data_IF_607313580892
#
_entry.id   IF_607313580892
#
_cell.length_a   1.000
_cell.length_b   1.000
_cell.length_c   1.000
_cell.angle_alpha   90.00
_cell.angle_beta   90.00
_cell.angle_gamma   90.00
#
_symmetry.space_group_name_H-M   'P 1'
#
loop_
_entity.id
_entity.type
_entity.pdbx_description
1 polymer ?
#
# COMPACT_ATOMS: atom_id res chain seq x y z
N UNK A 1 -20.72 11.82 15.58
CA UNK A 1 -19.30 11.56 14.96
C UNK A 1 -17.81 12.24 14.53
N UNK A 2 -17.06 12.06 14.72
CA UNK A 2 -15.97 12.56 14.63
C UNK A 2 -15.92 13.37 13.29
N UNK A 3 -14.99 14.92 13.23
CA UNK A 3 -15.05 15.29 12.01
C UNK A 3 -13.76 14.45 11.03
N UNK A 4 -13.83 15.25 10.17
CA UNK A 4 -12.07 14.53 9.18
C UNK A 4 -11.43 15.26 9.85
N UNK A 5 -11.46 16.53 10.27
CA UNK A 5 -10.37 17.45 11.11
C UNK A 5 -9.28 16.19 11.92
N UNK A 6 -10.45 15.57 12.89
CA UNK A 6 -9.91 15.09 14.01
C UNK A 6 -8.98 13.59 13.72
N UNK A 7 -9.82 12.81 12.08
CA UNK A 7 -9.10 12.12 11.83
C UNK A 7 -7.74 12.22 11.19
N UNK A 8 -7.20 13.23 10.69
CA UNK A 8 -6.30 13.86 10.23
C UNK A 8 -5.39 14.51 10.57
N UNK A 9 -5.27 14.33 12.22
CA UNK A 9 -4.70 15.36 13.01
C UNK A 9 -4.54 14.26 14.29
N UNK A 10 -5.34 13.29 14.38
CA UNK A 10 -5.37 12.47 15.57
C UNK A 10 -3.93 11.72 16.37
N UNK A 11 -3.28 11.50 17.21
CA UNK A 11 -2.46 10.73 17.83
C UNK A 11 -2.82 8.95 18.71
N UNK A 12 -4.10 9.41 18.64
CA UNK A 12 -4.55 7.87 19.47
C UNK A 12 -4.12 6.90 18.71
N UNK A 13 -3.86 5.78 19.16
CA UNK A 13 -3.20 4.80 18.69
C UNK A 13 -3.91 3.58 18.02
N UNK A 14 -5.37 4.10 18.21
CA UNK A 14 -5.85 2.98 18.79
C UNK A 14 -6.96 3.52 16.96
N UNK A 15 -6.69 5.13 17.12
CA UNK A 15 -8.38 5.66 15.80
C UNK A 15 -7.15 5.40 14.91
N UNK A 16 -5.42 5.39 14.84
CA UNK A 16 -4.33 5.26 13.83
C UNK A 16 -4.42 3.94 13.52
N UNK A 17 -5.05 3.00 14.16
CA UNK A 17 -4.44 1.85 14.06
C UNK A 17 -5.73 1.43 12.92
N UNK A 18 -6.83 1.71 13.19
CA UNK A 18 -7.94 1.67 12.56
C UNK A 18 -7.76 2.04 11.09
N UNK A 19 -7.45 3.34 11.27
CA UNK A 19 -6.91 3.96 9.75
C UNK A 19 -6.28 2.95 9.28
N UNK A 20 -5.43 2.68 9.75
CA UNK A 20 -4.65 1.31 8.94
C UNK A 20 -5.61 0.41 8.52
N UNK A 21 -6.18 -0.24 9.55
CA UNK A 21 -7.01 -1.54 9.01
C UNK A 21 -7.81 -1.22 8.10
N UNK A 22 -8.80 0.09 8.17
CA UNK A 22 -9.55 0.30 6.98
C UNK A 22 -9.02 0.40 6.01
N UNK A 23 -7.82 1.17 5.52
CA UNK A 23 -6.94 1.27 4.29
C UNK A 23 -6.26 0.01 4.14
N UNK A 24 -6.07 -1.31 4.27
CA UNK A 24 -5.91 -2.34 4.28
C UNK A 24 -6.82 -3.28 3.26
N UNK A 25 -7.95 -2.87 4.27
CA UNK A 25 -9.39 -4.09 3.64
C UNK A 25 -9.32 -2.55 2.32
N UNK A 26 -9.42 -1.62 2.20
CA UNK A 26 -9.99 -0.91 0.71
C UNK A 26 -8.94 -1.46 -0.02
N UNK A 27 -7.35 -1.17 0.24
CA UNK A 27 -6.40 -1.82 -0.96
C UNK A 27 -6.62 -3.49 -1.24
N UNK A 28 -7.16 -4.55 -0.28
CA UNK A 28 -7.10 -5.83 -0.31
C UNK A 28 -8.52 -6.04 -1.51
N UNK A 29 -9.71 -5.04 -0.97
CA UNK A 29 -10.46 -5.50 -2.24
C UNK A 29 -10.15 -4.64 -3.51
N UNK A 30 -9.09 -3.85 -3.67
CA UNK A 30 -8.89 -2.93 -5.20
C UNK A 30 -7.87 -4.00 -5.65
N UNK A 31 -7.15 -4.46 -4.85
CA UNK A 31 -6.22 -6.08 -5.77
C UNK A 31 -7.11 -7.41 -6.04
N UNK A 32 -7.53 -7.36 -4.41
CA UNK A 32 -8.14 -8.30 -4.89
C UNK A 32 -9.41 -8.70 -6.22
N UNK A 33 -9.86 -7.45 -6.60
CA UNK A 33 -10.57 -7.35 -7.63
C UNK A 33 -9.83 -7.63 -9.29
N UNK A 34 -8.44 -7.09 -8.61
CA UNK A 34 -7.63 -7.19 -9.96
C UNK A 34 -7.15 -8.76 -9.99
N UNK A 35 -6.97 -9.44 -8.96
CA UNK A 35 -6.62 -10.88 -9.23
C UNK A 35 -7.65 -11.53 -9.56
N UNK A 36 -9.09 -11.25 -9.52
CA UNK A 36 -10.37 -11.71 -9.73
C UNK A 36 -10.28 -11.84 -11.92
N UNK A 37 -10.11 -10.52 -11.91
CA UNK A 37 -9.39 -9.98 -13.41
C UNK A 37 -8.70 -11.12 -13.90
N UNK A 38 -7.58 -11.63 -13.37
CA UNK A 38 -6.28 -12.22 -13.81
C UNK A 38 -6.98 -13.23 -14.11
N UNK A 39 -7.81 -13.94 -12.99
CA UNK A 39 -8.20 -15.53 -12.79
C UNK A 39 -9.14 -15.51 -13.90
N UNK A 40 -10.02 -14.47 -13.97
CA UNK A 40 -11.03 -14.26 -14.99
C UNK A 40 -10.40 -14.81 -17.03
N UNK A 41 -9.63 -13.66 -16.96
CA UNK A 41 -8.37 -13.82 -18.52
C UNK A 41 -7.82 -15.27 -18.38
N UNK A 42 -7.58 -15.77 -17.39
CA UNK A 42 -7.42 -17.21 -17.54
C UNK A 42 -7.80 -18.59 -17.84
N UNK A 43 -9.06 -18.05 -17.35
CA UNK A 43 -10.08 -19.30 -17.53
C UNK A 43 -10.64 -20.12 -18.71
N UNK A 44 -10.24 -19.72 -19.88
CA UNK A 44 -10.10 -20.43 -20.96
C UNK A 44 -8.52 -19.77 -22.03
N UNK A 45 -8.83 -20.50 -23.04
CA UNK A 45 -7.61 -20.07 -23.77
C UNK A 45 -8.12 -18.96 -24.59
N UNK A 46 -6.53 -18.32 -24.93
CA UNK A 46 -6.70 -17.14 -25.93
C UNK A 46 -6.96 -15.80 -25.18
N UNK A 47 -7.63 -14.78 -25.69
CA UNK A 47 -7.94 -13.31 -25.11
C UNK A 47 -9.22 -13.36 -24.96
N UNK A 48 -9.55 -12.94 -23.44
CA UNK A 48 -10.97 -13.10 -23.15
C UNK A 48 -11.53 -11.38 -22.96
N UNK A 49 -10.92 -10.72 -22.15
CA UNK A 49 -11.10 -9.85 -21.70
C UNK A 49 -9.88 -8.80 -21.66
N UNK A 50 -8.88 -8.92 -21.47
CA UNK A 50 -7.62 -8.20 -21.24
C UNK A 50 -7.13 -8.19 -22.29
N UNK A 51 -6.76 -6.56 -22.67
CA UNK A 51 -5.58 -6.49 -23.64
C UNK A 51 -4.11 -7.13 -22.85
N UNK A 52 -2.99 -7.95 -23.73
CA UNK A 52 -2.02 -8.13 -22.90
C UNK A 52 -1.13 -7.15 -21.92
N UNK A 53 -0.98 -5.89 -22.59
CA UNK A 53 0.04 -5.11 -21.37
C UNK A 53 -0.77 -4.92 -20.47
N UNK A 54 -2.15 -4.72 -20.70
CA UNK A 54 -3.16 -4.38 -19.77
C UNK A 54 -3.25 -5.74 -18.39
N UNK A 55 -3.13 -6.95 -18.95
CA UNK A 55 -2.83 -8.27 -17.82
C UNK A 55 -2.08 -8.01 -17.23
N UNK A 56 -0.48 -7.90 -17.82
CA UNK A 56 0.49 -7.33 -17.36
C UNK A 56 0.56 -6.35 -16.24
N UNK A 57 -0.06 -5.29 -16.83
CA UNK A 57 -0.25 -4.57 -15.77
C UNK A 57 -1.21 -4.94 -14.08
N UNK A 58 -2.29 -5.41 -14.55
CA UNK A 58 -2.99 -6.01 -13.69
C UNK A 58 -2.09 -7.13 -12.90
N UNK A 59 -1.27 -8.00 -13.30
CA UNK A 59 -0.20 -8.59 -12.72
C UNK A 59 0.39 -8.15 -11.59
N UNK A 60 1.47 -7.14 -12.21
CA UNK A 60 1.90 -5.87 -11.24
C UNK A 60 1.67 -5.10 -10.13
N UNK A 61 0.76 -4.74 -10.63
CA UNK A 61 -0.21 -3.96 -9.44
C UNK A 61 -0.97 -4.41 -8.36
N UNK A 62 -1.43 -6.16 -9.06
CA UNK A 62 -1.72 -6.10 -7.61
C UNK A 62 -1.14 -6.87 -6.89
N UNK A 63 0.18 -7.92 -7.32
CA UNK A 63 1.38 -7.72 -6.32
C UNK A 63 1.76 -6.55 -5.75
N UNK A 64 2.27 -5.17 -5.86
CA UNK A 64 2.44 -4.10 -5.03
C UNK A 64 1.68 -3.93 -4.35
N UNK A 65 0.31 -4.08 -4.64
CA UNK A 65 -1.03 -3.63 -3.70
C UNK A 65 -1.07 -4.10 -2.78
N UNK A 66 -1.05 -5.84 -2.64
CA UNK A 66 -1.59 -7.10 -1.76
C UNK A 66 -0.55 -6.75 -0.79
N UNK A 67 0.82 -6.24 -1.60
CA UNK A 67 1.97 -6.67 -0.13
C UNK A 67 2.05 -5.55 0.49
N UNK A 68 2.07 -3.98 -0.26
CA UNK A 68 2.40 -2.71 0.41
C UNK A 68 1.62 -1.95 1.07
N UNK A 69 0.15 -2.50 0.24
CA UNK A 69 -1.22 -1.72 0.78
C UNK A 69 -1.89 -2.68 1.90
N UNK A 70 -2.48 -3.80 1.37
CA UNK A 70 -2.92 -4.76 1.87
C UNK A 70 -2.08 -5.49 3.60
N UNK A 71 -1.47 -5.98 3.25
CA UNK A 71 -0.59 -7.11 4.03
C UNK A 71 0.09 -5.91 4.72
N UNK A 72 0.83 -5.21 4.71
CA UNK A 72 2.02 -4.38 5.46
C UNK A 72 1.03 -3.62 6.41
N UNK A 73 0.85 -2.84 6.03
CA UNK A 73 -0.84 -1.47 6.58
C UNK A 73 -1.24 -2.73 7.52
N UNK A 74 -1.70 -3.70 7.00
CA UNK A 74 -2.90 -4.33 8.01
C UNK A 74 -1.92 -4.55 9.73
N UNK A 75 -0.64 -5.12 9.56
CA UNK A 75 0.33 -5.44 10.38
C UNK A 75 0.44 -4.14 11.17
N UNK A 76 0.97 -3.35 10.66
CA UNK A 76 1.03 -2.22 11.02
C UNK A 76 0.12 -1.70 12.29
N UNK A 77 -1.51 -1.92 11.42
CA UNK A 77 -2.66 -1.42 12.51
C UNK A 77 -2.81 -2.34 13.21
N UNK A 78 -2.92 -3.85 13.48
CA UNK A 78 -3.08 -4.70 14.14
C UNK A 78 -1.76 -4.29 15.52
N UNK A 79 -0.58 -3.95 15.23
CA UNK A 79 0.71 -3.28 16.38
C UNK A 79 0.40 -2.29 16.83
N UNK A 80 -0.38 -1.21 16.20
CA UNK A 80 -0.69 0.01 16.73
C UNK A 80 -2.20 -0.30 17.61
N UNK A 81 -2.89 -1.14 17.03
CA UNK A 81 -3.90 -1.51 18.25
C UNK A 81 -3.81 -2.05 19.38
N UNK A 82 -3.19 -3.33 19.58
CA UNK A 82 -2.58 -3.95 20.37
C UNK A 82 -1.25 -3.67 21.32
N UNK A 83 -0.71 -3.37 20.68
CA UNK A 83 1.29 -3.18 21.35
C UNK A 83 0.94 -2.54 22.79
N UNK A 84 0.02 -0.83 22.51
CA UNK A 84 0.17 -0.43 23.97
C UNK A 84 -0.20 -1.07 24.69
N UNK A 85 -1.60 -1.53 24.38
CA UNK A 85 -2.30 -2.26 25.28
C UNK A 85 -1.72 -3.38 25.82
N UNK A 86 -1.41 -4.26 25.05
CA UNK A 86 -0.90 -5.31 25.81
C UNK A 86 0.42 -5.45 26.33
N UNK A 87 1.48 -4.23 26.67
CA UNK A 87 2.37 -3.62 27.52
C UNK A 87 1.73 -2.79 28.50
N UNK A 88 0.50 -2.55 28.37
CA UNK A 88 0.15 -1.46 29.42
C UNK A 88 0.70 -0.19 29.30
N UNK A 89 1.07 0.26 28.27
CA UNK A 89 0.93 1.83 27.44
C UNK A 89 -0.04 2.85 27.57
N UNK A 90 -0.34 3.78 27.58
CA UNK A 90 -1.02 4.69 27.48
C UNK A 90 -1.68 4.93 25.93
N UNK A 91 -0.39 5.24 24.82
CA UNK A 91 -0.13 5.52 23.71
C UNK A 91 1.22 4.62 22.93
N UNK A 92 1.40 5.37 22.00
CA UNK A 92 2.97 4.81 21.03
C UNK A 92 3.96 6.06 21.53
N UNK A 93 5.33 5.46 21.59
CA UNK A 93 6.40 6.14 22.14
C UNK A 93 6.62 7.63 21.11
N UNK A 94 6.12 7.99 20.08
CA UNK A 94 5.57 9.17 19.30
C UNK A 94 4.39 9.01 18.46
N UNK A 95 3.72 9.73 19.69
CA UNK A 95 1.80 9.80 18.57
C UNK A 95 1.81 10.87 17.48
N UNK A 96 2.80 11.73 17.02
CA UNK A 96 2.68 12.25 16.49
C UNK A 96 3.13 12.47 15.18
N UNK A 97 4.50 11.47 15.07
CA UNK A 97 5.05 10.37 14.17
C UNK A 97 4.16 9.50 13.70
N UNK A 98 3.11 8.51 14.59
CA UNK A 98 2.72 7.46 13.93
C UNK A 98 0.88 8.16 13.29
N UNK A 99 0.94 9.27 13.59
CA UNK A 99 -0.23 9.72 12.66
C UNK A 99 0.53 9.92 10.94
N UNK A 100 1.81 10.79 11.26
CA UNK A 100 2.69 11.13 9.93
C UNK A 100 2.76 9.41 9.37
N UNK A 101 3.35 8.68 9.68
CA UNK A 101 3.73 6.95 8.84
C UNK A 101 2.37 6.79 8.56
N UNK A 102 0.81 6.82 9.01
CA UNK A 102 -0.20 6.36 8.47
C UNK A 102 -0.36 7.27 7.20
N UNK A 103 -0.45 8.32 7.30
CA UNK A 103 -0.82 9.34 6.06
C UNK A 103 -0.27 9.17 4.79
N UNK A 104 1.32 9.14 4.70
CA UNK A 104 2.01 9.16 3.65
C UNK A 104 1.63 7.52 2.78
N UNK A 105 0.77 7.03 3.71
CA UNK A 105 0.25 5.53 2.67
C UNK A 105 -0.42 6.11 1.59
N UNK A 106 -1.55 6.59 1.59
CA UNK A 106 -2.63 7.60 0.63
C UNK A 106 -1.78 8.31 -0.25
N UNK A 107 -0.71 8.97 0.44
CA UNK A 107 0.43 9.79 -0.76
C UNK A 107 0.97 8.55 -1.47
N UNK A 108 1.61 7.33 -1.41
CA UNK A 108 2.42 6.59 -1.64
C UNK A 108 1.37 6.00 -2.86
N UNK A 109 0.13 5.54 -2.69
CA UNK A 109 -0.66 4.88 -2.92
C UNK A 109 -1.23 5.98 -3.97
N UNK A 110 -1.78 6.82 -3.86
CA UNK A 110 -1.89 8.24 -5.20
C UNK A 110 -1.05 7.95 -6.20
N UNK A 111 0.76 7.89 -5.48
CA UNK A 111 1.26 7.91 -6.88
C UNK A 111 0.93 6.55 -7.46
N UNK A 112 1.27 5.88 -6.39
CA UNK A 112 1.06 4.41 -7.66
C UNK A 112 -0.64 4.36 -8.29
N UNK A 113 -1.47 4.92 -7.89
CA UNK A 113 -2.49 4.17 -8.44
C UNK A 113 -2.48 5.03 -10.12
N UNK A 114 -2.14 6.43 -9.81
CA UNK A 114 -1.52 7.60 -10.86
C UNK A 114 -1.08 6.88 -12.38
N UNK A 115 0.09 6.05 -11.87
CA UNK A 115 0.24 4.94 -13.04
C UNK A 115 -0.38 4.48 -13.70
N UNK A 116 -1.59 4.03 -13.59
CA UNK A 116 -2.64 3.56 -14.31
C UNK A 116 -3.41 4.36 -15.55
N UNK A 117 -2.96 5.45 -15.04
CA UNK A 117 -3.47 7.05 -16.19
C UNK A 117 -2.70 7.77 -17.06
N UNK A 118 -1.40 6.86 -17.13
CA UNK A 118 -0.05 7.93 -17.14
C UNK A 118 -0.03 7.23 -19.15
N UNK A 119 0.52 7.94 -19.69
CA UNK A 119 0.95 7.47 -21.43
C UNK A 119 2.02 5.85 -21.30
N UNK A 120 1.11 5.33 -21.58
CA UNK A 120 1.93 3.61 -21.45
C UNK A 120 1.74 2.83 -20.48
N UNK A 121 0.72 3.17 -19.64
CA UNK A 121 -0.08 2.56 -18.27
C UNK A 121 1.03 2.44 -17.21
N UNK A 122 0.38 1.30 -16.53
CA UNK A 122 0.83 1.34 -15.59
C UNK A 122 2.61 0.69 -15.35
N UNK A 123 3.30 -0.09 -14.68
CA UNK A 123 4.45 -0.74 -14.64
C UNK A 123 3.83 -2.46 -15.36
N UNK A 124 4.35 -3.04 -16.25
CA UNK A 124 3.50 -4.30 -16.57
C UNK A 124 5.15 -5.09 -16.56
N UNK A 125 6.34 -5.10 -15.88
CA UNK A 125 7.08 -6.07 -15.48
C UNK A 125 7.31 -6.82 -13.81
N UNK A 126 6.49 -7.29 -13.30
CA UNK A 126 6.01 -7.73 -12.10
C UNK A 126 6.57 -7.01 -11.20
N UNK A 127 6.44 -7.29 -9.86
CA UNK A 127 6.47 -6.76 -8.79
C UNK A 127 8.35 -6.68 -8.66
N UNK A 128 8.47 -7.96 -8.89
CA UNK A 128 10.23 -8.02 -8.31
C UNK A 128 11.04 -6.87 -9.66
N UNK A 129 10.87 -6.60 -10.34
CA UNK A 129 11.10 -5.25 -11.37
C UNK A 129 12.84 -5.67 -12.19
N UNK A 130 12.57 -6.90 -12.77
CA UNK A 130 14.01 -7.97 -13.46
C UNK A 130 14.24 -6.37 -14.29
N UNK A 131 15.51 -6.20 -14.82
CA UNK A 131 16.10 -5.59 -15.93
C UNK A 131 16.55 -6.95 -16.96
N UNK A 132 16.60 -6.41 -17.80
CA UNK A 132 16.37 -5.21 -18.29
C UNK A 132 14.93 -5.17 -18.78
N UNK A 133 13.88 -5.55 -18.59
CA UNK A 133 12.21 -5.35 -18.86
C UNK A 133 11.68 -4.13 -17.81
N UNK A 134 12.19 -4.36 -16.94
CA UNK A 134 11.91 -2.83 -15.93
C UNK A 134 12.63 -1.71 -15.83
N UNK A 135 13.39 -2.03 -16.90
CA UNK A 135 14.31 -0.64 -17.58
C UNK A 135 14.31 -0.01 -18.94
N UNK A 136 14.81 -0.82 -19.82
CA UNK A 136 14.83 -1.02 -21.15
C UNK A 136 13.51 -0.51 -21.72
N UNK A 137 12.81 -1.80 -21.41
CA UNK A 137 11.46 -1.92 -22.09
C UNK A 137 10.20 -1.74 -21.14
N UNK A 138 10.69 -0.99 -19.56
CA UNK A 138 9.73 -0.29 -18.84
C UNK A 138 9.21 1.00 -19.36
N UNK A 139 7.90 1.47 -18.72
CA UNK A 139 7.11 2.45 -19.43
C UNK A 139 7.65 3.79 -18.32
N UNK A 140 7.47 5.17 -19.09
CA UNK A 140 7.67 6.26 -18.07
C UNK A 140 7.22 5.76 -17.15
N UNK A 141 6.29 5.55 -16.13
CA UNK A 141 5.25 5.18 -15.01
C UNK A 141 6.27 4.97 -14.23
N UNK A 142 7.06 4.23 -14.39
CA UNK A 142 8.11 2.99 -13.26
C UNK A 142 8.81 4.43 -12.81
N UNK A 143 8.78 5.52 -13.33
CA UNK A 143 9.90 6.41 -11.73
C UNK A 143 9.22 6.64 -10.72
N UNK A 144 7.26 7.00 -11.30
CA UNK A 144 6.71 7.23 -10.31
C UNK A 144 6.20 5.93 -9.03
N UNK A 145 6.39 5.30 -9.48
CA UNK A 145 6.24 3.65 -9.01
C UNK A 145 7.33 3.57 -8.00
N UNK A 146 8.60 3.81 -8.52
CA UNK A 146 9.58 3.95 -7.47
C UNK A 146 9.87 4.57 -6.52
N UNK A 147 9.34 6.38 -6.75
CA UNK A 147 9.05 6.74 -5.92
C UNK A 147 7.75 6.62 -4.79
N UNK A 148 6.77 5.89 -5.31
CA UNK A 148 5.50 5.48 -4.67
C UNK A 148 6.23 4.58 -3.25
N UNK A 149 7.19 3.97 -3.99
CA UNK A 149 7.34 2.61 -2.96
C UNK A 149 8.37 2.88 -2.14
N UNK A 150 9.04 3.97 -2.28
CA UNK A 150 10.26 4.95 -0.96
C UNK A 150 8.81 5.85 -0.26
N UNK A 151 8.09 6.37 -1.07
CA UNK A 151 7.24 7.19 0.55
C UNK A 151 6.59 6.17 1.20
N UNK A 152 6.31 4.87 0.58
CA UNK A 152 5.59 3.69 1.30
C UNK A 152 6.64 3.27 2.42
N UNK A 153 8.29 3.09 2.02
CA UNK A 153 8.83 2.62 2.78
C UNK A 153 9.89 3.70 4.19
N UNK A 154 8.98 4.98 3.77
CA UNK A 154 8.91 5.83 4.89
C UNK A 154 8.19 6.13 5.78
N UNK A 155 7.26 5.45 5.64
CA UNK A 155 6.27 5.28 6.26
C UNK A 155 6.61 3.99 6.71
N UNK A 156 7.08 2.62 6.34
CA UNK A 156 7.53 1.72 7.16
C UNK A 156 8.42 2.05 8.13
N UNK A 157 9.47 2.56 7.88
CA UNK A 157 10.84 3.10 8.66
C UNK A 157 9.98 4.06 10.13
N UNK A 158 8.61 4.61 10.20
CA UNK A 158 8.36 5.46 10.75
C UNK A 158 7.53 4.52 11.90
N UNK A 159 7.08 3.61 11.28
CA UNK A 159 6.28 3.04 11.76
C UNK A 159 7.23 2.03 12.85
N UNK A 160 7.84 1.20 11.96
CA UNK A 160 9.10 0.36 12.91
C UNK A 160 9.36 1.23 14.17
N UNK A 161 10.27 2.32 13.40
CA UNK A 161 10.83 2.73 14.81
C UNK A 161 9.89 3.38 16.66
N UNK A 162 8.95 3.68 15.51
CA UNK A 162 7.55 3.67 16.92
C UNK A 162 7.46 2.22 17.38
N UNK A 163 7.01 1.63 17.02
CA UNK A 163 6.73 -0.07 17.50
C UNK A 163 8.35 -0.49 18.23
N UNK A 164 9.30 -0.14 17.86
CA UNK A 164 10.42 -0.41 18.78
C UNK A 164 10.85 0.63 19.70
N UNK A 165 10.63 1.50 19.68
CA UNK A 165 10.92 2.29 21.10
C UNK A 165 9.16 2.50 22.03
N UNK A 166 8.11 2.07 21.42
CA UNK A 166 7.14 1.62 21.98
C UNK A 166 7.97 0.49 23.12
N UNK A 167 7.92 -0.31 22.61
CA UNK A 167 8.03 -1.86 23.54
C UNK A 167 9.52 -1.31 24.27
N UNK A 168 10.30 -0.84 23.80
CA UNK A 168 10.82 -0.54 24.31
C UNK A 168 10.79 0.16 25.25
#
# INVERSE_FOLDING_TARGET
>A
MKKVGYWLSTTNHKDIGSLYLWFSLLMFLAAGAMALLIRIELSHPGRILLEPNLYNQMVTMHGLIMIFGAIMPALAGFANWQIPMMIGASDMAFPRLNNWSFWLLPVGFGLMGSTLFMEGGAPNFGWTMYAPLSTTYGPPSTDFMILAIHVLGISSILASLNIIATIX
#
